data_IF_774294105301
#
_entry.id   IF_774294105301
#
_cell.length_a   1.000
_cell.length_b   1.000
_cell.length_c   1.000
_cell.angle_alpha   90.00
_cell.angle_beta   90.00
_cell.angle_gamma   90.00
#
_symmetry.space_group_name_H-M   'P 1'
#
loop_
_entity.id
_entity.type
_entity.pdbx_description
1 polymer ?
#
# COMPACT_ATOMS: atom_id res chain seq x y z
N UNK A 1 15.48 19.42 72.12
CA UNK A 1 16.43 18.74 71.38
C UNK A 1 15.53 17.90 70.14
N UNK A 2 15.68 18.72 69.10
CA UNK A 2 15.08 18.89 67.87
C UNK A 2 15.84 18.30 67.04
N UNK A 3 15.66 16.90 66.19
CA UNK A 3 15.71 16.25 65.41
C UNK A 3 15.24 16.77 63.86
N UNK A 4 16.49 16.84 63.41
CA UNK A 4 15.88 17.08 61.88
C UNK A 4 16.25 16.43 60.49
N UNK A 5 15.19 15.33 59.99
CA UNK A 5 15.00 14.76 59.22
C UNK A 5 15.53 15.32 57.60
N UNK A 6 16.79 14.97 57.03
CA UNK A 6 17.16 15.55 55.64
C UNK A 6 16.30 14.98 54.53
N UNK A 7 15.62 14.67 54.00
CA UNK A 7 15.01 14.74 52.93
C UNK A 7 15.67 14.86 51.85
N UNK A 8 16.60 13.32 51.26
CA UNK A 8 17.59 13.49 49.74
C UNK A 8 16.57 12.99 48.94
N UNK A 9 16.34 14.08 48.27
CA UNK A 9 15.71 14.07 46.61
C UNK A 9 16.77 13.71 45.85
N UNK A 10 16.86 12.42 45.19
CA UNK A 10 17.27 11.94 43.90
C UNK A 10 16.75 11.88 43.01
N UNK A 11 17.41 13.25 42.09
CA UNK A 11 16.57 13.37 40.28
C UNK A 11 17.47 12.07 40.00
N UNK A 12 16.25 11.36 39.46
CA UNK A 12 16.57 10.50 38.26
C UNK A 12 16.72 10.57 37.30
N UNK A 13 17.83 10.87 36.23
CA UNK A 13 17.94 11.20 34.87
C UNK A 13 17.56 10.88 33.70
N UNK A 14 16.24 10.74 33.25
CA UNK A 14 15.73 10.24 32.72
C UNK A 14 16.78 10.45 30.91
N UNK A 15 17.63 9.73 30.78
CA UNK A 15 18.42 9.65 29.54
C UNK A 15 17.32 9.01 27.97
N UNK A 16 17.34 10.07 27.44
CA UNK A 16 16.58 9.48 26.05
C UNK A 16 17.99 9.30 25.20
N UNK A 17 17.20 7.75 25.23
CA UNK A 17 18.16 7.07 24.19
C UNK A 17 17.47 7.13 22.88
N UNK A 18 17.50 8.52 22.24
CA UNK A 18 17.36 8.70 20.54
C UNK A 18 17.91 7.52 19.77
N UNK A 19 17.45 6.20 19.51
CA UNK A 19 18.49 5.29 18.81
C UNK A 19 18.59 6.40 17.26
N UNK A 20 19.84 6.65 17.14
CA UNK A 20 19.74 7.17 15.24
C UNK A 20 19.38 6.14 14.51
N UNK A 21 17.97 5.95 13.85
CA UNK A 21 17.94 5.37 12.73
C UNK A 21 19.08 4.93 11.80
N UNK A 22 19.35 3.91 11.58
CA UNK A 22 20.66 3.78 10.52
C UNK A 22 20.54 4.38 8.82
N UNK A 23 21.17 5.56 8.95
CA UNK A 23 20.65 6.00 7.41
C UNK A 23 21.48 5.09 6.68
N UNK A 24 20.19 4.44 5.60
CA UNK A 24 21.29 3.27 4.78
C UNK A 24 22.03 4.31 3.84
N UNK A 25 23.57 4.20 4.23
CA UNK A 25 24.51 4.98 3.40
C UNK A 25 23.92 4.33 1.75
N UNK A 26 24.03 4.95 0.79
CA UNK A 26 23.91 4.94 -0.65
C UNK A 26 25.22 4.42 -1.25
N UNK A 27 25.76 3.56 -0.55
CA UNK A 27 27.23 2.71 -1.07
C UNK A 27 26.68 1.52 -1.46
N UNK A 28 26.96 0.99 -2.58
CA UNK A 28 26.42 0.12 -3.34
C UNK A 28 25.46 -0.85 -3.81
N UNK A 29 24.02 -0.34 -4.15
CA UNK A 29 22.77 -0.75 -4.48
C UNK A 29 23.68 -1.54 -5.70
N UNK A 30 23.40 -2.75 -5.82
CA UNK A 30 23.89 -3.73 -6.48
C UNK A 30 23.37 -3.30 -8.07
N UNK A 31 24.15 -3.31 -8.95
CA UNK A 31 23.70 -3.30 -10.48
C UNK A 31 22.70 -4.12 -10.88
N UNK A 32 20.82 -3.72 -11.17
CA UNK A 32 20.27 -5.05 -11.24
C UNK A 32 20.88 -5.59 -12.84
N UNK A 33 20.91 -6.56 -12.66
CA UNK A 33 21.51 -7.27 -13.82
C UNK A 33 19.97 -8.47 -14.66
N UNK A 34 19.34 -8.64 -14.04
CA UNK A 34 18.59 -9.79 -14.21
C UNK A 34 17.08 -9.42 -13.73
N UNK A 35 16.23 -8.25 -13.95
CA UNK A 35 15.36 -8.27 -13.57
C UNK A 35 13.88 -8.91 -13.43
N UNK A 36 13.21 -9.36 -12.32
CA UNK A 36 12.25 -10.03 -11.92
C UNK A 36 11.32 -9.61 -13.29
N UNK A 37 10.58 -10.44 -13.83
CA UNK A 37 9.60 -10.30 -14.93
C UNK A 37 8.02 -10.93 -13.94
N UNK A 38 7.64 -9.16 -13.67
CA UNK A 38 5.68 -9.24 -12.78
C UNK A 38 4.96 -9.60 -14.12
N UNK A 39 4.24 -10.60 -13.69
CA UNK A 39 3.28 -11.30 -14.89
C UNK A 39 1.89 -10.62 -14.48
N UNK A 40 0.80 -10.53 -15.23
CA UNK A 40 -0.69 -10.44 -15.25
C UNK A 40 -0.63 -11.78 -14.76
N UNK A 41 -1.92 -11.55 -13.55
CA UNK A 41 -2.57 -12.93 -13.29
C UNK A 41 -3.12 -13.70 -13.98
N UNK A 42 -3.86 -13.53 -15.38
CA UNK A 42 -4.06 -14.12 -16.25
C UNK A 42 -3.14 -14.97 -16.88
N UNK A 43 -1.66 -14.84 -16.81
CA UNK A 43 -0.79 -15.03 -17.66
C UNK A 43 0.27 -15.64 -16.56
N UNK A 44 0.03 -16.41 -15.32
CA UNK A 44 0.88 -16.75 -14.24
C UNK A 44 0.50 -18.29 -14.31
N UNK A 45 1.28 -18.90 -14.06
CA UNK A 45 1.11 -20.19 -13.73
C UNK A 45 0.01 -21.33 -12.69
N UNK A 46 -0.55 -22.35 -12.46
CA UNK A 46 -1.38 -22.43 -11.89
C UNK A 46 -0.38 -22.64 -10.93
N UNK A 47 0.71 -23.10 -10.59
CA UNK A 47 1.74 -23.80 -9.90
C UNK A 47 1.77 -22.62 -9.30
N UNK A 48 2.21 -21.39 -9.51
CA UNK A 48 2.30 -20.17 -9.09
C UNK A 48 1.54 -19.36 -8.53
N UNK A 49 0.44 -19.48 -9.03
CA UNK A 49 -1.21 -19.18 -8.53
C UNK A 49 -0.81 -19.59 -7.10
N UNK A 50 -0.69 -20.78 -7.39
CA UNK A 50 -0.87 -21.88 -5.65
C UNK A 50 0.26 -21.04 -4.50
N UNK A 51 1.42 -21.30 -5.37
CA UNK A 51 2.00 -20.89 -4.24
C UNK A 51 2.40 -20.03 -3.39
N UNK A 52 1.82 -18.69 -4.07
CA UNK A 52 1.78 -16.86 -4.06
C UNK A 52 0.04 -17.01 -3.26
N UNK A 53 -0.68 -17.62 -3.68
CA UNK A 53 -1.97 -17.65 -2.74
C UNK A 53 -1.67 -18.32 -1.35
N UNK A 54 -0.81 -19.26 -1.39
CA UNK A 54 -0.39 -20.03 0.34
C UNK A 54 0.25 -19.11 0.68
N UNK A 55 1.60 -18.17 0.07
CA UNK A 55 2.52 -17.55 0.71
C UNK A 55 1.48 -16.24 1.55
N UNK A 56 0.53 -15.62 0.51
CA UNK A 56 -0.50 -14.61 1.45
C UNK A 56 -1.23 -14.68 2.53
N UNK A 57 -2.15 -16.49 2.37
CA UNK A 57 -2.41 -16.99 2.99
C UNK A 57 -1.51 -17.01 4.85
N UNK A 58 -0.57 -17.40 4.33
CA UNK A 58 0.14 -17.50 5.48
C UNK A 58 0.59 -16.32 6.53
N UNK A 59 0.96 -15.32 5.55
CA UNK A 59 1.12 -13.58 6.33
C UNK A 59 -0.05 -13.48 6.82
N UNK A 60 -1.46 -13.70 6.39
CA UNK A 60 -2.59 -13.22 6.74
C UNK A 60 -2.73 -14.09 8.60
N UNK A 61 -1.91 -15.01 8.64
CA UNK A 61 -2.61 -16.16 9.52
C UNK A 61 -1.30 -15.99 10.52
N UNK A 62 -0.17 -15.97 9.84
CA UNK A 62 0.97 -15.49 11.07
C UNK A 62 0.95 -14.79 11.91
N UNK A 63 1.76 -14.53 13.89
CA UNK A 63 1.43 -13.52 14.30
C UNK A 63 2.44 -12.47 14.15
N UNK A 64 1.95 -11.43 14.34
CA UNK A 64 2.33 -10.35 14.57
C UNK A 64 4.23 -10.06 15.17
N UNK A 65 4.89 -9.16 14.47
CA UNK A 65 6.81 -9.70 14.59
C UNK A 65 6.66 -8.14 15.38
N UNK A 66 5.76 -7.18 15.14
CA UNK A 66 6.75 -5.65 15.66
C UNK A 66 5.83 -5.32 16.86
N UNK A 67 4.76 -6.14 17.60
CA UNK A 67 4.14 -5.76 18.70
C UNK A 67 3.74 -4.36 19.00
N UNK A 68 3.86 -3.37 18.28
CA UNK A 68 3.52 -1.99 18.46
C UNK A 68 2.78 -1.37 17.74
N UNK A 69 2.46 -1.98 16.56
CA UNK A 69 1.53 -1.58 15.57
C UNK A 69 0.00 -1.64 16.72
N UNK A 70 -1.04 -0.77 17.00
CA UNK A 70 -2.28 -0.79 17.36
C UNK A 70 -3.28 -1.40 16.67
N UNK A 71 -3.49 -2.28 16.98
CA UNK A 71 -4.71 -3.89 16.83
C UNK A 71 -3.84 -4.32 16.21
N UNK A 72 -2.88 -4.40 15.71
CA UNK A 72 -2.26 -5.62 14.58
C UNK A 72 -2.21 -6.87 15.34
N UNK A 73 -2.79 -7.95 15.09
CA UNK A 73 -2.53 -9.66 15.83
C UNK A 73 -1.71 -10.06 14.72
N UNK A 74 -1.51 -10.35 13.35
CA UNK A 74 -1.23 -10.91 12.23
C UNK A 74 0.24 -10.05 11.29
N UNK A 75 0.88 -10.19 11.01
CA UNK A 75 2.12 -10.00 9.83
C UNK A 75 1.14 -9.13 9.06
N UNK A 76 -0.59 -9.83 8.32
CA UNK A 76 -1.00 -8.85 7.40
C UNK A 76 -1.71 -7.90 8.20
N UNK A 77 -2.48 -8.08 9.27
CA UNK A 77 -2.31 -6.80 10.30
C UNK A 77 -1.67 -5.47 9.87
N UNK A 78 -0.12 -6.14 10.49
CA UNK A 78 0.69 -4.90 10.51
C UNK A 78 1.05 -4.48 8.89
N UNK A 79 1.36 -4.89 7.84
CA UNK A 79 0.95 -4.30 6.84
C UNK A 79 -0.21 -3.66 6.57
N UNK A 80 -1.58 -4.20 6.43
CA UNK A 80 -2.73 -3.23 6.54
C UNK A 80 -2.43 -2.02 7.80
N UNK A 81 -1.63 -1.82 9.03
CA UNK A 81 -1.72 -0.60 10.02
C UNK A 81 -0.67 0.30 9.23
N UNK A 82 -0.03 -0.54 7.92
CA UNK A 82 0.77 0.77 7.26
C UNK A 82 -0.01 1.72 6.63
N UNK A 83 -0.84 1.24 5.76
CA UNK A 83 -2.00 1.95 5.07
C UNK A 83 -1.92 2.74 5.75
N UNK A 84 -2.67 2.35 6.70
CA UNK A 84 -3.87 3.12 7.65
C UNK A 84 -2.85 4.31 8.15
N UNK A 85 -2.27 4.34 8.78
CA UNK A 85 -0.53 5.13 9.89
C UNK A 85 -0.41 6.24 8.99
N UNK A 86 -0.32 5.93 7.71
CA UNK A 86 0.35 6.79 5.98
C UNK A 86 -0.93 7.44 5.58
N UNK A 87 -2.64 6.39 5.77
CA UNK A 87 -3.12 7.51 4.95
C UNK A 87 -3.53 8.73 4.41
N UNK A 88 -3.03 9.37 5.13
CA UNK A 88 -3.06 10.96 5.41
C UNK A 88 -1.41 11.40 4.57
N UNK A 89 -0.49 10.86 4.04
CA UNK A 89 0.62 11.29 3.68
C UNK A 89 0.60 10.55 1.96
N UNK A 90 0.00 9.51 1.77
CA UNK A 90 -0.15 8.62 0.81
C UNK A 90 -1.29 8.29 -0.24
N UNK A 91 -2.11 9.37 0.36
CA UNK A 91 -3.58 9.39 -1.00
C UNK A 91 -3.53 11.34 -0.76
N UNK A 92 -4.01 11.64 -2.36
CA UNK A 92 -4.09 12.80 -2.85
C UNK A 92 -2.73 13.95 -2.58
N UNK A 93 -1.43 13.03 -2.35
CA UNK A 93 -0.11 13.70 -2.26
C UNK A 93 0.26 13.15 -3.35
N UNK A 94 1.99 14.03 -2.97
CA UNK A 94 2.83 13.29 -4.27
C UNK A 94 3.67 12.15 -3.81
N UNK A 95 3.28 11.39 -2.56
CA UNK A 95 3.58 10.47 -1.94
C UNK A 95 3.29 9.14 -2.73
N UNK A 96 1.58 8.91 -3.30
CA UNK A 96 1.03 8.47 -3.75
C UNK A 96 1.31 7.51 -4.59
N UNK A 97 2.52 7.34 -5.69
CA UNK A 97 3.41 6.38 -6.51
C UNK A 97 4.18 5.67 -6.12
N UNK A 98 4.97 6.72 -5.29
CA UNK A 98 6.73 6.25 -4.68
C UNK A 98 5.67 5.45 -3.59
N UNK A 99 4.60 5.67 -2.79
CA UNK A 99 4.67 5.01 -1.56
C UNK A 99 4.45 3.53 -1.85
N UNK A 100 3.13 3.36 -2.66
CA UNK A 100 2.49 1.92 -3.17
C UNK A 100 3.45 1.22 -3.83
N UNK A 101 4.77 2.19 -4.40
CA UNK A 101 5.54 1.03 -4.89
C UNK A 101 6.35 0.31 -4.27
N UNK A 102 6.55 0.64 -3.13
CA UNK A 102 7.44 0.79 -2.04
C UNK A 102 6.73 -0.32 -1.33
N UNK A 103 5.09 -0.12 -1.16
CA UNK A 103 4.48 -1.09 -0.26
C UNK A 103 4.22 -1.96 -0.83
N UNK A 104 4.39 -2.40 -1.79
CA UNK A 104 4.52 -3.38 -3.03
C UNK A 104 5.71 -4.47 -2.49
N UNK A 105 6.70 -3.71 -2.46
CA UNK A 105 7.98 -4.22 -2.14
C UNK A 105 8.14 -4.89 -0.66
N UNK A 106 7.53 -4.61 0.10
CA UNK A 106 7.27 -4.69 1.85
C UNK A 106 6.27 -5.89 1.78
N UNK A 107 5.37 -5.95 1.01
CA UNK A 107 4.66 -7.16 0.46
C UNK A 107 5.89 -8.12 0.12
N UNK A 108 6.43 -7.95 -1.00
CA UNK A 108 7.22 -9.18 -1.73
C UNK A 108 7.79 -10.06 -0.34
N UNK A 109 8.76 -8.97 0.41
CA UNK A 109 9.73 -9.25 1.76
C UNK A 109 8.78 -9.96 2.38
N UNK A 110 7.50 -9.75 3.04
CA UNK A 110 6.29 -10.59 3.68
C UNK A 110 6.02 -12.10 3.53
N UNK A 111 6.17 -12.27 1.78
CA UNK A 111 5.71 -13.14 1.12
C UNK A 111 7.11 -14.28 1.24
N UNK A 112 8.02 -13.29 1.05
CA UNK A 112 9.62 -14.61 1.26
C UNK A 112 9.46 -14.76 2.12
N UNK A 113 9.33 -13.89 3.44
CA UNK A 113 9.40 -14.71 5.17
C UNK A 113 8.48 -16.20 5.04
N UNK A 114 7.38 -16.07 4.13
CA UNK A 114 6.35 -16.96 4.77
C UNK A 114 6.77 -18.07 3.20
N UNK A 115 8.29 -18.37 2.65
CA UNK A 115 8.45 -19.44 1.19
C UNK A 115 7.99 -18.96 0.23
N UNK A 116 7.63 -17.77 -0.79
CA UNK A 116 6.94 -17.77 -1.94
C UNK A 116 8.74 -17.63 -2.53
N UNK A 117 8.56 -18.82 -3.46
CA UNK A 117 9.48 -19.05 -4.31
C UNK A 117 10.14 -17.91 -4.87
N UNK A 118 11.62 -17.74 -4.65
CA UNK A 118 12.50 -17.02 -5.96
C UNK A 118 11.88 -16.48 -7.00
N UNK A 119 11.62 -17.46 -8.15
CA UNK A 119 10.94 -17.48 -8.57
C UNK A 119 10.07 -17.04 -9.43
N UNK A 120 8.70 -16.88 -8.22
CA UNK A 120 7.53 -16.85 -8.17
C UNK A 120 7.58 -15.26 -7.69
N UNK A 121 7.40 -14.23 -8.83
CA UNK A 121 7.44 -12.95 -8.53
C UNK A 121 5.86 -12.33 -8.34
N UNK A 122 5.48 -10.73 -7.81
CA UNK A 122 4.31 -10.16 -7.70
C UNK A 122 3.76 -10.19 -9.40
N UNK A 123 2.62 -10.35 -9.05
CA UNK A 123 1.87 -10.47 -10.13
C UNK A 123 1.01 -9.12 -10.30
N UNK A 124 0.30 -9.11 -11.11
CA UNK A 124 -0.52 -8.07 -11.01
C UNK A 124 -1.98 -8.33 -11.65
N UNK A 125 -3.09 -7.35 -11.63
CA UNK A 125 -4.25 -7.44 -12.30
C UNK A 125 -4.32 -6.41 -13.31
N UNK A 126 -4.04 -7.17 -14.75
CA UNK A 126 -4.83 -6.44 -15.75
C UNK A 126 -5.39 -6.41 -16.36
N UNK A 127 -6.13 -5.04 -15.61
CA UNK A 127 -7.49 -4.97 -15.43
C UNK A 127 -8.29 -4.34 -16.59
N UNK A 128 -7.81 -4.01 -17.77
CA UNK A 128 -8.07 -3.36 -19.20
C UNK A 128 -8.76 -5.07 -19.64
N UNK A 129 -7.86 -6.02 -19.43
CA UNK A 129 -8.50 -7.35 -19.84
C UNK A 129 -9.77 -7.57 -19.36
N UNK A 130 -10.40 -7.47 -18.17
CA UNK A 130 -11.83 -7.60 -17.77
C UNK A 130 -12.79 -6.38 -17.39
N UNK A 131 -12.33 -5.11 -17.73
CA UNK A 131 -13.09 -3.75 -17.60
C UNK A 131 -14.41 -4.49 -18.03
N UNK A 132 -15.41 -3.87 -17.65
CA UNK A 132 -17.04 -4.19 -17.37
C UNK A 132 -17.76 -5.96 -17.39
N UNK A 133 -16.40 -6.24 -16.84
CA UNK A 133 -16.70 -7.82 -16.18
C UNK A 133 -15.92 -8.24 -15.53
N UNK A 134 -15.51 -7.62 -14.10
CA UNK A 134 -14.83 -8.01 -13.43
C UNK A 134 -15.26 -9.43 -12.33
N UNK A 135 -16.35 -9.35 -12.04
CA UNK A 135 -16.88 -10.73 -11.34
C UNK A 135 -16.54 -11.99 -12.17
N UNK A 136 -16.22 -11.91 -13.79
CA UNK A 136 -15.89 -13.38 -14.35
C UNK A 136 -14.36 -13.48 -14.33
N UNK A 137 -13.73 -11.88 -13.77
CA UNK A 137 -11.59 -12.28 -14.15
C UNK A 137 -11.35 -13.60 -13.02
N UNK A 138 -10.37 -14.09 -13.46
CA UNK A 138 -9.93 -15.19 -13.07
C UNK A 138 -8.86 -14.73 -11.75
N UNK A 139 -9.00 -13.40 -11.50
CA UNK A 139 -8.68 -13.33 -9.71
C UNK A 139 -9.44 -13.97 -8.57
N UNK A 140 -10.82 -13.67 -8.98
CA UNK A 140 -12.00 -14.10 -8.15
C UNK A 140 -12.05 -15.20 -8.78
N UNK A 141 -11.19 -16.67 -9.20
CA UNK A 141 -12.03 -17.78 -9.31
C UNK A 141 -11.63 -18.38 -7.84
N UNK A 142 -12.57 -19.22 -7.77
CA UNK A 142 -12.61 -20.09 -6.53
C UNK A 142 -11.50 -20.70 -5.67
N UNK A 143 -10.71 -21.30 -6.55
CA UNK A 143 -9.87 -22.32 -6.43
C UNK A 143 -8.02 -21.36 -6.58
N UNK A 144 -8.08 -21.06 -7.81
CA UNK A 144 -6.73 -20.25 -8.20
C UNK A 144 -6.51 -18.72 -8.07
N UNK A 145 -7.41 -18.00 -7.43
CA UNK A 145 -8.00 -16.71 -6.99
C UNK A 145 -8.64 -16.38 -5.47
N UNK A 146 -8.72 -15.11 -5.30
CA UNK A 146 -9.13 -14.52 -4.10
C UNK A 146 -10.75 -14.80 -3.75
N UNK A 147 -10.99 -15.49 -4.60
CA UNK A 147 -12.63 -15.78 -4.03
C UNK A 147 -13.81 -14.52 -5.06
N UNK A 148 -14.76 -15.10 -4.86
CA UNK A 148 -15.95 -13.72 -5.85
C UNK A 148 -16.02 -12.58 -4.80
N UNK A 149 -17.49 -12.26 -5.01
CA UNK A 149 -18.20 -11.29 -4.31
C UNK A 149 -18.93 -11.92 -2.54
N UNK A 150 -18.48 -11.50 -1.82
CA UNK A 150 -19.16 -11.87 -0.48
C UNK A 150 -20.68 -12.00 -0.70
N UNK A 151 -20.98 -12.29 0.71
CA UNK A 151 -22.73 -12.89 0.97
C UNK A 151 -23.13 -12.26 2.27
N UNK A 152 -24.36 -11.90 2.19
CA UNK A 152 -25.23 -11.41 3.93
C UNK A 152 -25.00 -10.27 3.54
N UNK A 153 -25.22 -9.77 4.82
CA UNK A 153 -25.43 -7.95 4.77
C UNK A 153 -24.33 -7.71 4.79
N UNK A 154 -23.42 -8.13 5.45
CA UNK A 154 -21.57 -7.12 5.68
C UNK A 154 -20.56 -7.93 4.33
N UNK A 155 -21.49 -8.93 3.27
CA UNK A 155 -20.58 -9.18 2.19
C UNK A 155 -19.62 -9.68 2.15
N UNK A 156 -19.29 -10.68 3.48
CA UNK A 156 -18.01 -11.69 4.12
C UNK A 156 -17.84 -12.35 2.32
N UNK A 157 -16.15 -12.48 2.36
CA UNK A 157 -15.72 -14.15 1.28
C UNK A 157 -16.46 -14.93 1.53
N UNK A 158 -16.98 -15.90 1.21
CA UNK A 158 -17.59 -17.03 2.22
C UNK A 158 -16.56 -18.90 0.78
N UNK A 159 -15.99 -17.69 -0.20
CA UNK A 159 -15.89 -18.96 -1.13
C UNK A 159 -13.83 -18.69 -1.10
N UNK A 160 -12.80 -19.30 -2.28
CA UNK A 160 -11.49 -19.47 -2.06
C UNK A 160 -10.74 -19.69 -0.86
N UNK A 161 -8.96 -19.41 -1.29
CA UNK A 161 -8.49 -19.40 -0.44
C UNK A 161 -8.50 -19.05 1.12
N UNK A 162 -9.28 -17.70 1.06
CA UNK A 162 -9.44 -16.69 2.00
C UNK A 162 -10.56 -16.46 2.76
N UNK A 163 -11.48 -17.81 2.62
CA UNK A 163 -12.51 -17.80 2.90
C UNK A 163 -12.68 -17.57 4.66
N UNK A 164 -13.57 -16.70 5.00
CA UNK A 164 -13.80 -16.76 6.73
C UNK A 164 -12.60 -16.02 7.39
N UNK A 165 -11.73 -15.51 6.37
CA UNK A 165 -10.36 -15.01 7.19
C UNK A 165 -10.66 -13.58 7.98
N UNK A 166 -10.28 -13.68 8.87
CA UNK A 166 -10.30 -12.00 9.42
C UNK A 166 -9.42 -10.96 9.63
N UNK A 167 -9.37 -10.07 9.51
CA UNK A 167 -8.41 -8.50 9.46
C UNK A 167 -9.19 -7.95 10.80
N UNK A 168 -7.90 -7.47 11.31
CA UNK A 168 -8.18 -6.70 13.06
C UNK A 168 -7.97 -5.37 12.48
N UNK A 169 -7.81 -4.59 11.48
CA UNK A 169 -7.42 -3.20 11.49
C UNK A 169 -8.68 -2.38 10.32
N UNK A 170 -8.72 -1.06 10.70
CA UNK A 170 -9.88 -0.87 10.05
C UNK A 170 -11.72 -1.23 10.76
N UNK A 171 -12.77 -0.88 10.36
CA UNK A 171 -13.11 -0.26 9.36
C UNK A 171 -12.40 1.63 9.11
N UNK A 172 -11.65 2.56 8.43
CA UNK A 172 -11.30 3.55 8.47
C UNK A 172 -10.05 3.83 9.31
N UNK A 173 -9.80 4.72 10.59
CA UNK A 173 -9.08 4.65 11.58
C UNK A 173 -9.26 3.92 12.41
N UNK A 174 -10.21 2.72 12.74
CA UNK A 174 -10.80 1.91 13.65
C UNK A 174 -9.44 0.82 13.82
N UNK A 175 -9.68 0.11 14.76
CA UNK A 175 -8.91 -1.36 15.19
C UNK A 175 -9.80 -2.39 15.53
N UNK A 176 -10.79 -3.17 14.54
CA UNK A 176 -11.78 -3.94 14.77
C UNK A 176 -11.65 -5.17 14.73
N UNK A 177 -11.77 -6.69 14.79
CA UNK A 177 -12.05 -7.95 13.90
C UNK A 177 -12.79 -7.41 13.03
N UNK A 178 -12.74 -7.70 11.70
CA UNK A 178 -14.00 -7.80 10.57
C UNK A 178 -13.63 -9.02 9.59
N UNK A 179 -14.53 -9.77 8.88
CA UNK A 179 -14.64 -10.32 7.81
C UNK A 179 -13.74 -9.19 6.75
N UNK A 180 -12.80 -10.60 5.93
CA UNK A 180 -12.47 -10.01 4.63
C UNK A 180 -13.92 -9.85 3.45
N UNK A 181 -13.87 -8.59 3.23
CA UNK A 181 -15.49 -8.72 2.59
C UNK A 181 -15.34 -7.88 1.13
N UNK A 182 -16.34 -8.03 0.19
CA UNK A 182 -16.38 -7.56 -1.10
C UNK A 182 -17.68 -7.59 -1.84
N UNK A 183 -17.92 -6.42 -2.49
CA UNK A 183 -19.23 -6.60 -3.24
C UNK A 183 -18.59 -6.06 -5.21
N UNK A 184 -18.39 -7.15 -6.17
CA UNK A 184 -17.98 -6.93 -7.48
C UNK A 184 -19.54 -6.26 -8.12
N UNK A 185 -18.44 -4.71 -8.79
CA UNK A 185 -19.41 -4.31 -9.63
C UNK A 185 -18.69 -4.19 -11.09
N UNK A 186 -19.59 -4.88 -11.79
CA UNK A 186 -19.06 -4.84 -13.71
C UNK A 186 -19.21 -3.29 -13.95
N UNK A 187 -20.21 -2.96 -14.02
CA UNK A 187 -20.38 -1.62 -14.25
C UNK A 187 -19.62 -0.46 -13.79
N UNK A 188 -19.01 -0.37 -12.95
CA UNK A 188 -17.74 0.66 -12.37
C UNK A 188 -16.60 0.00 -12.85
N UNK A 189 -16.31 -1.01 -12.80
CA UNK A 189 -14.91 -1.63 -13.64
C UNK A 189 -14.87 -1.33 -15.38
N UNK A 190 -15.65 -0.84 -15.73
CA UNK A 190 -15.87 -0.06 -17.08
C UNK A 190 -15.01 1.08 -17.08
N UNK A 191 -14.81 1.65 -16.70
CA UNK A 191 -13.94 3.18 -16.33
C UNK A 191 -12.52 2.02 -16.38
N UNK A 192 -12.20 1.18 -15.59
CA UNK A 192 -10.64 0.30 -16.00
C UNK A 192 -10.45 0.21 -16.92
N UNK A 193 -10.81 0.38 -18.19
CA UNK A 193 -10.75 0.19 -19.80
C UNK A 193 -9.31 0.70 -20.36
N UNK A 194 -8.68 -0.03 -21.23
CA UNK A 194 -7.65 0.52 -21.71
C UNK A 194 -7.79 1.81 -22.56
N UNK A 195 -8.50 2.34 -22.87
CA UNK A 195 -8.77 3.63 -23.00
C UNK A 195 -8.45 4.44 -22.10
N UNK A 196 -9.19 4.62 -20.73
CA UNK A 196 -8.87 5.30 -19.93
C UNK A 196 -7.20 5.26 -19.15
N UNK A 197 -6.73 3.88 -19.52
CA UNK A 197 -5.74 3.36 -18.94
C UNK A 197 -4.65 4.48 -20.08
N UNK A 198 -5.01 4.27 -21.36
CA UNK A 198 -3.84 4.88 -21.98
C UNK A 198 -4.22 6.71 -22.30
N UNK A 199 -5.27 7.07 -21.60
CA UNK A 199 -5.82 8.70 -21.33
C UNK A 199 -4.94 9.34 -19.96
N UNK A 200 -4.72 8.40 -18.80
CA UNK A 200 -4.20 8.68 -17.32
C UNK A 200 -2.59 8.14 -17.71
N UNK A 201 -2.08 7.43 -18.40
CA UNK A 201 -0.75 7.60 -18.75
C UNK A 201 -0.15 9.28 -20.24
N UNK A 202 -1.50 9.60 -20.72
CA UNK A 202 -0.71 10.70 -21.77
C UNK A 202 -0.18 11.82 -21.02
N UNK A 203 -0.09 12.24 -20.41
CA UNK A 203 0.38 13.71 -19.37
C UNK A 203 1.84 13.64 -19.26
N UNK A 204 2.07 15.05 -19.77
CA UNK A 204 3.58 14.95 -19.81
C UNK A 204 4.62 15.08 -18.45
N UNK A 205 3.65 15.40 -17.40
CA UNK A 205 4.43 16.03 -15.81
C UNK A 205 3.68 14.71 -14.81
N UNK A 206 4.62 14.34 -14.02
CA UNK A 206 4.26 13.42 -12.90
C UNK A 206 3.32 14.07 -12.08
N UNK A 207 2.47 15.30 -12.32
CA UNK A 207 0.93 15.49 -11.50
C UNK A 207 -0.25 15.60 -11.92
N UNK A 208 0.50 15.56 -13.78
CA UNK A 208 -0.64 15.14 -14.48
C UNK A 208 -0.88 13.71 -14.47
N UNK A 209 0.11 13.02 -14.87
CA UNK A 209 0.42 11.56 -14.48
C UNK A 209 -0.65 11.16 -12.99
N UNK A 210 -0.12 11.49 -12.11
CA UNK A 210 -0.39 11.15 -10.84
C UNK A 210 -2.17 11.30 -10.66
N UNK A 211 -2.94 12.19 -10.89
CA UNK A 211 -3.76 13.02 -10.92
C UNK A 211 -4.46 12.07 -11.79
N UNK A 212 -4.44 12.03 -13.27
CA UNK A 212 -5.57 11.16 -13.92
C UNK A 212 -5.35 9.47 -13.36
N UNK A 213 -4.07 8.72 -13.26
CA UNK A 213 -3.97 7.77 -12.36
C UNK A 213 -4.80 7.53 -11.12
N UNK A 214 -4.88 8.80 -10.16
CA UNK A 214 -5.40 8.31 -8.96
C UNK A 214 -6.85 8.30 -9.14
N UNK A 215 -7.21 9.53 -9.45
CA UNK A 215 -9.17 9.51 -10.51
C UNK A 215 -9.51 9.01 -11.27
N UNK A 216 -8.77 8.12 -12.10
CA UNK A 216 -9.34 7.25 -13.08
C UNK A 216 -9.52 5.82 -12.45
N UNK A 217 -8.41 4.86 -13.62
CA UNK A 217 -8.14 3.90 -13.43
C UNK A 217 -8.04 2.93 -11.51
N UNK A 218 -7.27 3.87 -10.74
CA UNK A 218 -7.07 3.87 -9.34
C UNK A 218 -8.52 3.37 -8.93
N UNK A 219 -9.04 4.43 -8.99
CA UNK A 219 -10.39 5.42 -8.35
C UNK A 219 -11.58 3.95 -8.55
N UNK A 220 -11.55 3.49 -9.85
CA UNK A 220 -12.65 2.56 -10.21
C UNK A 220 -12.40 1.52 -9.85
N UNK A 221 -11.02 0.62 -10.33
CA UNK A 221 -10.33 0.02 -9.68
C UNK A 221 -11.50 -0.65 -8.34
N UNK A 222 -11.12 -0.15 -6.92
CA UNK A 222 -11.32 0.10 -5.78
C UNK A 222 -12.49 0.19 -5.72
N UNK A 223 -13.30 0.97 -6.46
CA UNK A 223 -15.00 1.15 -6.23
C UNK A 223 -15.62 0.10 -6.74
N UNK A 224 -15.33 -0.55 -7.95
CA UNK A 224 -15.84 -1.88 -8.48
C UNK A 224 -15.75 -2.95 -7.57
N UNK A 225 -14.75 -2.74 -6.45
CA UNK A 225 -14.85 -3.70 -5.57
C UNK A 225 -15.68 -3.55 -4.37
N UNK A 226 -15.52 -2.15 -4.20
CA UNK A 226 -16.47 -1.57 -2.68
C UNK A 226 -16.28 -2.23 -1.08
N UNK A 227 -16.72 -2.20 -0.64
CA UNK A 227 -16.65 -2.65 0.60
C UNK A 227 -15.43 -2.53 1.50
N UNK A 228 -14.62 -3.10 1.42
CA UNK A 228 -12.40 -3.18 2.24
C UNK A 228 -12.06 -1.90 1.16
N UNK A 229 -12.30 -3.05 0.06
CA UNK A 229 -11.48 -2.25 -1.15
C UNK A 229 -11.53 -0.23 -1.23
N UNK A 230 -13.31 -0.57 -0.51
CA UNK A 230 -13.50 1.05 -0.98
C UNK A 230 -13.32 2.01 0.02
N UNK A 231 -12.81 1.00 1.03
CA UNK A 231 -12.26 2.18 2.39
C UNK A 231 -10.11 2.09 2.07
N UNK A 232 -10.79 3.93 1.75
CA UNK A 232 -9.54 4.35 1.36
C UNK A 232 -8.72 4.40 2.42
N UNK A 233 -8.82 4.28 4.01
CA UNK A 233 -8.01 3.84 4.77
C UNK A 233 -7.56 2.58 5.15
N UNK A 234 -7.75 1.25 4.60
CA UNK A 234 -7.33 0.19 5.20
C UNK A 234 -8.18 -0.68 4.39
N UNK A 235 -7.96 -0.42 3.20
CA UNK A 235 -8.54 -0.76 1.36
C UNK A 235 -7.14 -2.35 1.65
N UNK A 236 -6.03 -2.42 1.63
CA UNK A 236 -5.53 -3.43 2.11
C UNK A 236 -5.30 -4.64 2.55
N UNK A 237 -6.52 -4.47 3.33
CA UNK A 237 -7.07 -5.50 3.87
C UNK A 237 -7.47 -6.86 3.49
N UNK A 238 -8.40 -6.74 2.13
CA UNK A 238 -8.32 -7.24 0.70
C UNK A 238 -6.72 -7.14 0.14
N UNK A 239 -6.54 -8.56 0.03
CA UNK A 239 -5.38 -8.98 -0.73
C UNK A 239 -5.23 -8.28 -1.94
N UNK A 240 -6.65 -8.82 -3.18
CA UNK A 240 -6.74 -7.85 -4.07
C UNK A 240 -6.31 -6.80 -4.54
N UNK A 241 -6.35 -5.74 -3.71
CA UNK A 241 -5.82 -4.63 -3.32
C UNK A 241 -4.17 -4.36 -4.09
N UNK A 242 -3.16 -5.76 -3.74
CA UNK A 242 -1.87 -5.78 -3.83
C UNK A 242 -1.84 -6.12 -5.65
N UNK A 243 -2.80 -6.82 -6.33
CA UNK A 243 -2.63 -6.97 -7.76
C UNK A 243 -3.39 -5.79 -8.41
N UNK A 244 -4.40 -4.89 -7.63
CA UNK A 244 -4.70 -3.49 -8.21
C UNK A 244 -3.42 -2.70 -8.32
N UNK A 245 -3.17 -2.10 -7.23
CA UNK A 245 -1.78 -1.48 -6.94
C UNK A 245 -0.62 -1.78 -7.72
N UNK A 246 -0.38 -3.41 -8.28
CA UNK A 246 0.67 -4.19 -8.74
C UNK A 246 0.59 -3.05 -10.26
N UNK A 247 -1.09 -3.06 -10.83
CA UNK A 247 -1.34 -2.69 -12.26
C UNK A 247 -1.06 -0.98 -11.93
N UNK A 248 -1.45 -0.22 -11.12
CA UNK A 248 -1.10 1.01 -10.96
C UNK A 248 0.24 1.28 -10.95
N UNK A 249 1.09 0.52 -10.34
CA UNK A 249 2.58 0.84 -10.37
C UNK A 249 2.99 0.22 -11.81
N UNK A 250 2.47 -0.56 -12.40
CA UNK A 250 3.09 -0.38 -14.24
C UNK A 250 2.34 0.47 -14.93
N UNK A 251 1.21 0.87 -15.05
CA UNK A 251 0.88 2.56 -15.41
C UNK A 251 2.03 3.17 -15.35
N UNK A 252 2.23 3.90 -13.55
CA UNK A 252 3.36 4.45 -13.57
C UNK A 252 4.70 4.42 -14.54
N UNK A 253 4.99 2.97 -14.55
CA UNK A 253 6.19 2.47 -15.01
C UNK A 253 6.25 2.57 -16.34
N UNK A 254 5.04 2.48 -17.05
CA UNK A 254 4.42 2.69 -19.05
C UNK A 254 4.47 4.06 -19.14
N UNK A 255 4.05 4.73 -17.90
CA UNK A 255 4.64 6.56 -18.18
C UNK A 255 5.77 7.11 -18.03
N UNK A 256 6.44 6.69 -16.78
CA UNK A 256 8.14 6.67 -17.02
C UNK A 256 8.61 5.94 -18.45
N UNK A 257 8.69 5.18 -18.97
CA UNK A 257 9.63 4.76 -20.11
C UNK A 257 8.94 5.62 -21.21
N UNK A 258 8.31 6.30 -21.19
CA UNK A 258 8.34 7.30 -22.72
C UNK A 258 9.11 8.35 -22.79
N UNK A 259 9.83 8.52 -21.29
CA UNK A 259 10.95 10.05 -21.16
C UNK A 259 11.75 9.18 -19.82
N UNK A 260 12.64 8.05 -19.89
CA UNK A 260 13.18 7.77 -18.69
C UNK A 260 13.95 8.74 -17.70
N UNK A 261 14.62 9.40 -19.01
CA UNK A 261 16.11 10.21 -18.14
C UNK A 261 15.11 11.81 -17.53
N UNK A 262 13.95 12.14 -17.67
CA UNK A 262 13.19 13.21 -17.44
C UNK A 262 12.31 12.89 -16.31
N UNK A 263 11.46 11.62 -16.40
CA UNK A 263 10.60 10.65 -15.61
C UNK A 263 11.03 10.44 -14.29
N UNK A 264 12.42 9.69 -14.07
CA UNK A 264 12.55 8.90 -13.56
C UNK A 264 13.33 10.24 -12.51
N UNK A 265 13.12 11.39 -12.69
CA UNK A 265 13.61 12.74 -11.83
C UNK A 265 12.02 13.24 -11.20
N UNK A 266 11.02 13.35 -12.04
CA UNK A 266 9.42 14.21 -12.17
C UNK A 266 9.35 13.35 -10.83
N UNK A 267 9.26 14.63 -10.21
CA UNK A 267 8.46 14.07 -8.65
C UNK A 267 7.54 15.61 -8.10
N UNK A 268 6.31 16.18 -8.01
CA UNK A 268 5.60 16.94 -6.74
C UNK A 268 4.78 16.78 -6.36
N UNK A 269 3.74 17.04 -5.74
CA UNK A 269 2.44 17.07 -4.96
C UNK A 269 3.11 17.68 -3.52
N UNK A 270 2.20 18.08 -2.92
CA UNK A 270 2.37 17.51 -1.14
C UNK A 270 3.13 16.72 -0.75
N UNK A 271 3.79 16.46 0.30
CA UNK A 271 3.89 15.87 1.20
C UNK A 271 3.02 14.87 1.95
N UNK A 272 1.82 15.39 2.43
CA UNK A 272 0.93 15.01 3.27
C UNK A 272 0.05 15.93 3.50
N UNK A 273 -1.34 15.40 3.78
CA UNK A 273 -2.95 15.94 3.81
C UNK A 273 -2.45 16.57 4.75
N UNK A 274 -3.07 18.04 5.49
CA UNK A 274 -3.43 18.85 6.76
C UNK A 274 -4.11 17.74 7.54
N UNK A 275 -3.36 17.33 8.87
CA UNK A 275 -4.20 16.10 9.93
C UNK A 275 -4.84 17.01 10.67
N UNK A 276 -5.39 18.84 10.48
CA UNK A 276 -6.45 19.31 10.90
C UNK A 276 -7.81 19.13 10.64
N UNK A 277 -7.45 18.88 8.50
CA UNK A 277 -8.60 18.93 8.32
C UNK A 277 -9.19 17.37 7.95
N UNK A 278 -8.30 16.69 8.54
CA UNK A 278 -8.38 14.78 8.03
C UNK A 278 -8.02 14.42 7.15
N UNK A 279 -8.68 13.01 6.74
CA UNK A 279 -8.74 12.46 5.39
C UNK A 279 -9.92 13.47 4.50
N UNK A 280 -9.51 13.76 3.43
CA UNK A 280 -10.30 14.20 2.39
C UNK A 280 -9.60 13.25 0.54
N UNK A 281 -10.24 12.89 0.56
CA UNK A 281 -10.45 12.18 -1.03
C UNK A 281 -10.93 13.34 -2.06
N UNK A 282 -10.54 13.07 -2.96
CA UNK A 282 -10.93 13.83 -4.33
C UNK A 282 -12.03 12.69 -5.20
N UNK A 283 -13.32 12.30 -5.05
CA UNK A 283 -13.57 11.22 -6.04
C UNK A 283 -14.87 12.15 -6.58
N UNK A 284 -14.00 12.70 -8.07
CA UNK A 284 -15.34 13.48 -9.14
C UNK A 284 -15.56 14.43 -8.38
N UNK A 285 -15.22 14.93 -7.94
CA UNK A 285 -15.88 16.06 -6.91
C UNK A 285 -16.89 16.70 -6.09
N UNK A 286 -16.86 15.51 -5.35
CA UNK A 286 -17.00 14.77 -3.94
C UNK A 286 -16.40 15.00 -3.66
N UNK A 287 -16.01 16.14 -1.67
CA UNK A 287 -15.47 15.87 -0.57
C UNK A 287 -16.08 14.28 0.08
N UNK A 288 -15.20 12.96 -0.17
CA UNK A 288 -15.61 12.03 0.78
C UNK A 288 -15.20 12.61 2.55
N UNK A 289 -15.87 12.96 3.07
CA UNK A 289 -15.82 14.04 4.49
C UNK A 289 -15.46 12.56 5.30
N UNK A 290 -14.27 13.25 6.17
CA UNK A 290 -13.78 12.78 7.60
C UNK A 290 -14.77 11.75 8.18
N UNK A 291 -16.00 12.47 7.79
CA UNK A 291 -16.98 11.97 8.39
C UNK A 291 -17.21 10.42 8.24
N UNK A 292 -16.94 9.44 7.48
CA UNK A 292 -17.14 8.40 6.93
C UNK A 292 -15.84 7.45 7.37
N UNK A 293 -14.85 8.23 7.72
CA UNK A 293 -13.89 7.20 7.96
C UNK A 293 -13.13 7.69 9.62
N UNK A 294 -12.97 8.66 10.17
CA UNK A 294 -13.42 9.03 11.36
C UNK A 294 -11.64 10.06 11.16
N UNK A 295 -11.35 9.50 12.24
CA UNK A 295 -9.75 11.03 12.31
C UNK A 295 -9.08 9.95 13.08
N UNK A 296 -7.62 9.59 12.69
CA UNK A 296 -6.75 9.05 13.58
C UNK A 296 -6.66 9.33 15.04
N UNK A 297 -6.88 8.42 15.79
CA UNK A 297 -6.88 8.22 17.33
C UNK A 297 -5.35 8.73 17.68
N UNK A 298 -4.88 9.22 19.20
CA UNK A 298 -3.74 9.49 19.57
C UNK A 298 -2.84 8.64 19.69
N UNK A 299 -3.11 6.91 19.64
CA UNK A 299 -2.03 5.96 19.84
C UNK A 299 -1.31 5.71 18.53
N UNK A 300 -2.44 5.92 17.05
CA UNK A 300 -2.30 6.25 15.43
C UNK A 300 -1.22 7.15 15.69
N UNK A 301 -1.54 8.28 15.80
CA UNK A 301 -0.37 9.68 15.78
C UNK A 301 0.59 9.33 16.38
N UNK A 302 0.50 8.72 17.36
CA UNK A 302 2.07 8.39 18.36
C UNK A 302 2.95 7.54 17.34
N UNK A 303 3.09 7.18 16.60
CA UNK A 303 3.46 5.87 15.29
C UNK A 303 3.60 6.33 13.90
N UNK A 304 2.72 7.55 13.48
CA UNK A 304 2.73 8.17 12.09
C UNK A 304 4.36 8.84 12.13
N UNK A 305 4.55 8.60 11.28
CA UNK A 305 6.27 9.62 10.59
C UNK A 305 6.21 10.90 10.60
N UNK A 306 7.08 11.74 10.34
CA UNK A 306 6.99 12.86 10.18
C UNK A 306 6.48 13.08 8.41
N UNK A 307 5.40 13.56 7.96
CA UNK A 307 5.15 13.73 6.69
C UNK A 307 6.17 14.84 6.42
N UNK A 308 7.10 15.26 6.51
CA UNK A 308 8.53 16.08 5.89
C UNK A 308 9.23 15.05 5.56
N UNK A 309 9.54 14.04 6.48
CA UNK A 309 10.79 13.25 6.26
C UNK A 309 11.99 13.51 5.42
N UNK A 310 12.93 13.62 5.05
CA UNK A 310 13.76 13.95 3.88
C UNK A 310 13.39 15.22 3.43
N UNK A 311 12.31 15.97 3.44
CA UNK A 311 12.54 16.92 2.70
C UNK A 311 12.17 18.50 3.66
N UNK A 312 12.69 19.81 2.36
CA UNK A 312 12.95 21.13 3.27
C UNK A 312 11.85 21.76 3.94
N UNK A 313 10.19 21.07 2.93
CA UNK A 313 9.03 21.93 3.32
C UNK A 313 8.04 21.05 2.79
N UNK A 314 7.14 21.43 2.97
CA UNK A 314 5.62 20.75 2.19
C UNK A 314 5.48 20.12 1.17
N UNK A 315 6.15 20.08 0.34
CA UNK A 315 6.33 19.39 -1.12
C UNK A 315 7.43 18.22 -1.40
N UNK A 316 7.00 17.19 -1.70
CA UNK A 316 7.89 15.86 -1.75
C UNK A 316 9.00 16.44 -2.58
N UNK A 317 10.19 15.77 -2.20
CA UNK A 317 11.28 15.49 -3.20
C UNK A 317 11.88 14.50 -3.68
N UNK A 318 12.90 13.68 -3.88
CA UNK A 318 13.54 12.65 -4.13
C UNK A 318 13.53 11.91 -2.98
N UNK A 319 14.17 13.02 -1.97
CA UNK A 319 15.19 12.86 -0.69
C UNK A 319 13.66 12.18 0.36
N UNK A 320 12.62 12.46 0.13
CA UNK A 320 11.50 12.44 0.75
C UNK A 320 11.69 10.42 1.31
N UNK A 321 11.77 10.43 2.96
CA UNK A 321 12.03 9.38 3.13
C UNK A 321 10.47 8.34 3.51
N UNK A 322 10.20 6.82 2.98
CA UNK A 322 9.59 6.16 3.37
C UNK A 322 9.45 5.13 4.06
N UNK A 323 8.64 5.37 4.98
CA UNK A 323 8.87 3.83 6.34
C UNK A 323 7.69 2.66 5.72
N UNK A 324 8.22 1.24 6.52
CA UNK A 324 7.27 0.17 6.90
C UNK A 324 7.23 0.27 8.21
N UNK A 325 7.76 1.42 8.80
CA UNK A 325 7.57 0.93 10.65
C UNK A 325 8.50 -0.26 10.84
N UNK A 326 9.39 -0.70 9.70
CA UNK A 326 10.35 -1.96 10.24
C UNK A 326 10.01 -2.80 9.88
N UNK A 327 9.36 -3.13 9.19
CA UNK A 327 9.23 -4.36 8.26
C UNK A 327 10.18 -4.41 7.19
N UNK A 328 10.83 -3.99 7.08
CA UNK A 328 11.58 -3.65 6.13
C UNK A 328 12.47 -1.89 6.48
N UNK A 329 13.60 -1.91 6.12
CA UNK A 329 14.37 -0.88 5.69
C UNK A 329 13.79 0.08 5.02
N UNK A 330 13.96 1.58 5.71
CA UNK A 330 13.42 3.16 5.40
C UNK A 330 13.99 3.21 3.56
N UNK A 331 13.35 3.79 2.66
CA UNK A 331 13.67 3.85 1.50
C UNK A 331 13.70 5.33 1.39
N UNK A 332 14.13 6.13 0.26
CA UNK A 332 13.79 7.66 -0.43
C UNK A 332 12.93 7.34 -1.67
N UNK A 333 12.27 8.25 -1.93
CA UNK A 333 11.92 8.30 -3.24
C UNK A 333 12.34 7.85 -4.77
N UNK A 334 13.95 8.88 -4.32
CA UNK A 334 14.90 8.04 -5.41
C UNK A 334 15.31 6.58 -5.70
N UNK A 335 15.36 6.04 -4.19
CA UNK A 335 15.49 4.41 -4.33
C UNK A 335 14.33 3.89 -5.11
N UNK A 336 13.19 4.32 -5.43
CA UNK A 336 11.84 3.44 -5.78
C UNK A 336 11.46 4.14 -7.60
N UNK A 337 12.35 5.24 -7.62
CA UNK A 337 12.34 5.91 -8.95
C UNK A 337 11.95 4.87 -10.42
N UNK A 338 12.96 4.21 -10.65
CA UNK A 338 13.23 3.05 -11.25
C UNK A 338 13.05 1.61 -10.93
N UNK A 339 12.26 1.47 -11.38
CA UNK A 339 11.48 -0.30 -11.18
C UNK A 339 13.05 -1.22 -11.80
N UNK A 340 14.12 -0.82 -12.62
CA UNK A 340 14.66 -1.51 -12.89
C UNK A 340 16.31 -0.93 -12.10
N UNK A 341 16.24 -0.51 -11.30
CA UNK A 341 17.51 -0.01 -10.26
C UNK A 341 18.07 -0.79 -9.32
N UNK A 342 18.96 -0.80 -9.10
CA UNK A 342 19.44 -1.90 -7.60
C UNK A 342 18.50 -1.91 -6.60
N UNK A 343 17.41 -1.53 -6.38
CA UNK A 343 16.81 -1.42 -4.59
C UNK A 343 15.93 -2.11 -5.09
N UNK A 344 14.75 -1.98 -6.65
CA UNK A 344 13.47 -3.14 -7.10
C UNK A 344 14.30 -3.99 -7.87
N UNK A 345 14.46 -3.60 -9.26
CA UNK A 345 14.79 -5.04 -9.72
C UNK A 345 13.82 -5.60 -10.70
N UNK A 346 12.97 -5.46 -10.88
CA UNK A 346 12.04 -5.86 -12.21
C UNK A 346 11.41 -5.15 -13.05
N UNK A 347 10.52 -5.71 -13.94
CA UNK A 347 10.33 -5.17 -15.15
C UNK A 347 8.29 -6.26 -15.36
N UNK A 348 7.54 -5.17 -15.56
CA UNK A 348 6.29 -5.98 -16.15
C UNK A 348 6.21 -6.69 -17.68
N UNK A 349 5.72 -7.93 -17.45
CA UNK A 349 6.08 -8.32 -19.01
C UNK A 349 4.43 -8.03 -19.56
#
# INVERSE_FOLDING_TARGET
MLSALASTIILAAAASFAAALPTATADGASKCTTPEKRKSWHDVSESDKKAYLNAVKCVMTSPQKLNRLPGAKTRWDELVSLHQIHALQIHTTGQFLPYHRYYLKTLDFLLRECGLPKEVTLPYWDEPRDAGKFSKSPVFDKVLGFGGSGVGAQSCVMDGPFANLTVNIGPGFKTQPRCLNRKITDFLSSSCGASYVTSAISGSTYKQALDAIYSGPHLYGHMALSMMNGDSITSSGDPVFFLHHGFVDKMWADWQAKDLTKRLKDISGLNAQDPAVGFSEFSGGMEVESAMWGKPGQELLAVTPDPKSGDGGGTITLNHIMSSLGIIPNATVADVMDIKGGYLCYEYA
#
